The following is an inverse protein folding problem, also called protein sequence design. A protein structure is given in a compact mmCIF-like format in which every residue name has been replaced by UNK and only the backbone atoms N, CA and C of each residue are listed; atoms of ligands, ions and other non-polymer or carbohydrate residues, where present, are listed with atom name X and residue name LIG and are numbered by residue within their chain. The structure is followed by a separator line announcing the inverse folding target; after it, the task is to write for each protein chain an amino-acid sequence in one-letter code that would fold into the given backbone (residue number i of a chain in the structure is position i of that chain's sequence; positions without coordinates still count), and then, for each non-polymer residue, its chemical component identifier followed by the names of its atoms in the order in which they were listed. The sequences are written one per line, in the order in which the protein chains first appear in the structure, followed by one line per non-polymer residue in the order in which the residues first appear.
data_IF_926269545178
#
_entry.id   IF_926269545178
#
_cell.length_a   1.000
_cell.length_b   1.000
_cell.length_c   1.000
_cell.angle_alpha   90.00
_cell.angle_beta   90.00
_cell.angle_gamma   90.00
#
_symmetry.space_group_name_H-M   'P 1'
#
loop_
_entity.id
_entity.type
_entity.pdbx_description
1 polymer ?
#
# COMPACT_ATOMS: atom_id res chain seq x y z
N UNK A 1 7.36 47.39 23.74
CA UNK A 1 8.52 47.92 24.81
C UNK A 1 9.28 46.70 24.48
N UNK A 2 10.42 46.85 23.38
CA UNK A 2 11.99 47.45 23.21
C UNK A 2 12.93 46.78 24.49
N UNK A 3 13.88 46.31 24.27
CA UNK A 3 15.29 46.28 23.87
C UNK A 3 15.91 45.08 23.62
N UNK A 4 16.59 44.39 23.09
CA UNK A 4 17.95 44.58 22.02
C UNK A 4 18.96 44.91 23.03
N UNK A 5 19.99 43.68 22.91
CA UNK A 5 21.66 44.62 22.75
C UNK A 5 22.20 43.10 22.76
N UNK A 6 22.94 43.21 22.03
CA UNK A 6 24.24 43.40 21.28
C UNK A 6 25.93 43.50 22.27
N UNK A 7 26.96 42.70 21.38
CA UNK A 7 28.03 42.03 21.71
C UNK A 7 28.70 42.67 22.37
N UNK A 8 30.02 41.98 22.53
CA UNK A 8 31.19 42.18 21.92
C UNK A 8 32.29 40.96 22.63
N UNK A 9 33.15 40.86 21.08
CA UNK A 9 34.60 40.02 21.04
C UNK A 9 35.71 40.63 21.80
N UNK A 10 36.63 39.99 22.23
CA UNK A 10 37.87 40.40 21.68
C UNK A 10 38.66 39.85 21.00
N UNK A 11 40.25 40.23 20.37
CA UNK A 11 41.13 39.54 19.22
C UNK A 11 42.08 39.34 19.75
N UNK A 12 42.97 37.98 19.48
CA UNK A 12 44.28 37.78 18.85
C UNK A 12 45.19 38.36 20.04
N UNK A 13 46.39 37.45 19.99
CA UNK A 13 47.58 37.39 20.23
C UNK A 13 48.64 36.24 19.78
N UNK A 14 50.14 36.50 19.57
CA UNK A 14 50.67 36.08 18.85
C UNK A 14 52.13 35.91 18.74
N UNK A 15 53.04 34.52 18.42
CA UNK A 15 54.29 34.16 19.00
C UNK A 15 54.84 33.32 17.54
N UNK A 16 56.13 32.96 17.58
CA UNK A 16 56.87 33.98 16.51
C UNK A 16 57.91 32.81 15.36
N UNK A 17 58.34 33.74 14.76
CA UNK A 17 59.53 33.03 13.52
C UNK A 17 60.90 33.43 14.01
N UNK A 18 61.56 31.65 13.82
CA UNK A 18 63.26 31.72 13.22
C UNK A 18 64.41 32.18 14.15
N UNK A 19 65.77 32.01 13.69
CA UNK A 19 65.78 31.52 12.66
C UNK A 19 67.32 29.84 12.96
N UNK A 20 67.51 29.37 11.37
CA UNK A 20 68.45 28.72 10.81
C UNK A 20 69.82 28.27 11.57
N UNK A 21 69.83 27.05 10.79
CA UNK A 21 71.04 26.78 10.36
C UNK A 21 71.87 25.39 9.44
N UNK A 22 72.15 25.56 8.64
CA UNK A 22 73.29 24.60 7.84
C UNK A 22 73.07 22.94 7.66
N UNK A 23 73.35 22.11 6.45
CA UNK A 23 73.47 20.89 6.74
C UNK A 23 75.26 20.44 6.88
N UNK A 24 75.30 18.49 7.05
CA UNK A 24 75.94 18.47 6.11
C UNK A 24 75.50 17.05 5.07
N UNK A 25 76.02 16.72 4.06
CA UNK A 25 75.88 14.92 3.34
C UNK A 25 76.77 13.92 3.92
N UNK A 26 75.56 12.79 4.19
CA UNK A 26 76.30 11.43 4.32
C UNK A 26 74.98 10.47 4.31
N UNK A 27 75.94 9.13 3.92
CA UNK A 27 75.16 8.00 3.20
C UNK A 27 74.15 7.75 3.31
N UNK A 28 73.03 6.70 2.06
CA UNK A 28 72.32 5.98 2.39
C UNK A 28 72.63 4.78 2.93
N UNK A 29 72.11 3.80 3.49
CA UNK A 29 71.85 2.15 3.16
C UNK A 29 69.99 2.26 3.44
N UNK A 30 69.81 1.36 2.26
CA UNK A 30 68.61 0.22 1.99
C UNK A 30 68.00 -0.06 2.61
N UNK A 31 66.49 -0.57 2.70
CA UNK A 31 65.67 -1.69 2.98
C UNK A 31 64.72 -0.77 4.08
N UNK A 32 63.13 -0.80 3.21
CA UNK A 32 62.32 -1.82 2.79
C UNK A 32 61.40 -1.16 2.37
N UNK A 33 61.20 -0.66 0.81
CA UNK A 33 59.87 -0.36 0.46
C UNK A 33 58.87 -1.25 0.63
N UNK A 34 57.67 -0.96 1.42
CA UNK A 34 56.44 -1.64 1.24
C UNK A 34 56.43 -1.91 -0.12
N UNK A 35 55.74 -2.92 -0.78
CA UNK A 35 55.53 -3.23 -2.14
C UNK A 35 53.86 -2.39 -2.30
N UNK A 36 53.80 -1.64 -3.21
CA UNK A 36 52.58 -1.52 -3.83
C UNK A 36 52.13 -2.49 -4.07
N UNK A 37 50.61 -3.06 -3.56
CA UNK A 37 49.68 -3.82 -4.43
C UNK A 37 49.03 -3.31 -5.17
N UNK A 38 49.79 -3.84 -6.55
CA UNK A 38 48.88 -3.76 -8.04
C UNK A 38 47.76 -4.10 -7.78
N UNK A 39 46.77 -3.03 -7.97
CA UNK A 39 45.38 -3.63 -8.18
C UNK A 39 45.75 -3.71 -9.78
N UNK A 40 45.47 -4.59 -10.27
CA UNK A 40 45.12 -5.79 -11.77
C UNK A 40 44.09 -4.66 -12.22
N UNK A 41 44.30 -3.72 -12.89
CA UNK A 41 43.61 -3.03 -13.57
C UNK A 41 43.05 -3.86 -14.30
N UNK A 42 42.09 -4.74 -14.21
CA UNK A 42 41.07 -5.60 -15.43
C UNK A 42 41.14 -4.53 -17.23
N UNK A 43 41.33 -5.46 -18.07
CA UNK A 43 41.41 -4.27 -19.17
C UNK A 43 39.61 -4.13 -19.22
N UNK A 44 39.10 -3.23 -19.33
CA UNK A 44 37.69 -2.94 -19.37
C UNK A 44 37.11 -3.57 -20.51
N UNK A 45 37.87 -4.35 -21.77
CA UNK A 45 37.39 -5.08 -22.44
C UNK A 45 36.27 -6.37 -22.03
N UNK A 46 37.44 -6.66 -21.30
CA UNK A 46 37.15 -7.74 -20.74
C UNK A 46 36.12 -8.41 -19.66
N UNK A 47 35.80 -6.68 -18.93
CA UNK A 47 34.80 -7.08 -18.07
C UNK A 47 33.57 -6.68 -18.17
N UNK A 48 33.42 -5.86 -20.07
CA UNK A 48 32.09 -5.26 -20.28
C UNK A 48 31.91 -6.75 -20.76
N UNK A 49 32.59 -7.89 -21.66
CA UNK A 49 31.99 -8.38 -22.13
C UNK A 49 31.26 -9.57 -21.52
N UNK A 50 32.08 -9.73 -20.28
CA UNK A 50 31.05 -10.97 -19.55
C UNK A 50 29.74 -10.05 -18.32
N UNK A 51 29.76 -8.69 -18.50
CA UNK A 51 28.89 -8.17 -17.92
C UNK A 51 27.53 -8.19 -18.90
N UNK A 52 28.22 -8.10 -20.08
CA UNK A 52 27.03 -8.08 -21.21
C UNK A 52 26.24 -9.49 -21.54
N UNK A 53 27.03 -10.51 -21.50
CA UNK A 53 26.10 -12.00 -20.98
C UNK A 53 25.04 -12.37 -19.99
N UNK A 54 25.72 -11.34 -18.75
CA UNK A 54 24.48 -11.70 -17.61
C UNK A 54 23.58 -10.73 -17.82
N UNK A 55 23.58 -9.46 -18.79
CA UNK A 55 22.85 -8.62 -19.02
C UNK A 55 21.54 -8.86 -19.98
N UNK A 56 22.10 -10.03 -21.29
CA UNK A 56 21.72 -10.91 -22.05
C UNK A 56 20.48 -11.82 -21.33
N UNK A 57 21.37 -12.08 -20.60
CA UNK A 57 20.59 -13.57 -19.52
C UNK A 57 19.13 -13.08 -19.10
N UNK A 58 19.56 -11.66 -18.28
CA UNK A 58 18.30 -10.63 -17.56
C UNK A 58 17.52 -10.50 -18.60
N UNK A 59 17.33 -9.90 -19.86
CA UNK A 59 16.49 -9.72 -21.13
C UNK A 59 15.95 -11.31 -21.54
N UNK A 60 16.86 -12.02 -21.74
CA UNK A 60 16.00 -13.79 -21.59
C UNK A 60 14.76 -13.76 -20.45
N UNK A 61 15.10 -13.40 -19.63
CA UNK A 61 14.37 -13.73 -18.75
C UNK A 61 13.00 -12.62 -18.99
N UNK A 62 13.46 -11.47 -19.00
CA UNK A 62 12.39 -10.55 -19.24
C UNK A 62 11.74 -11.09 -20.34
N UNK A 63 11.81 -11.59 -21.12
CA UNK A 63 11.30 -11.80 -22.48
C UNK A 63 10.08 -13.03 -21.62
N UNK A 64 10.77 -13.62 -21.25
CA UNK A 64 9.88 -15.36 -20.65
C UNK A 64 9.11 -14.98 -19.62
N UNK A 65 8.85 -12.99 -19.11
CA UNK A 65 8.11 -12.71 -18.27
C UNK A 65 8.55 -13.06 -16.80
N UNK A 66 9.98 -13.54 -16.07
CA UNK A 66 10.40 -14.14 -15.00
C UNK A 66 10.78 -13.01 -14.77
N UNK A 67 10.08 -11.77 -13.96
CA UNK A 67 10.27 -10.65 -13.59
C UNK A 67 11.34 -10.89 -12.97
N UNK A 68 11.31 -11.66 -11.66
CA UNK A 68 11.65 -11.67 -10.38
C UNK A 68 13.86 -12.01 -10.70
N UNK A 69 13.76 -13.47 -11.63
CA UNK A 69 15.06 -13.93 -12.49
C UNK A 69 15.90 -13.18 -13.00
N UNK A 70 14.84 -11.94 -13.79
CA UNK A 70 14.96 -10.89 -14.49
C UNK A 70 16.04 -9.25 -13.98
N UNK A 71 15.27 -9.44 -12.45
CA UNK A 71 15.41 -8.24 -11.73
C UNK A 71 17.10 -8.91 -11.21
N UNK A 72 16.56 -10.16 -10.10
CA UNK A 72 18.23 -10.85 -9.77
C UNK A 72 19.83 -10.63 -10.76
N UNK A 73 19.12 -10.39 -11.54
CA UNK A 73 20.63 -11.05 -12.99
C UNK A 73 20.83 -9.29 -13.28
N UNK A 74 19.70 -8.47 -13.51
CA UNK A 74 20.35 -6.89 -13.67
C UNK A 74 20.89 -6.22 -12.42
N UNK A 75 20.38 -6.92 -11.03
CA UNK A 75 20.94 -6.45 -10.13
C UNK A 75 22.60 -6.94 -9.81
N UNK A 76 22.61 -8.20 -10.23
CA UNK A 76 24.28 -8.36 -10.60
C UNK A 76 24.76 -8.08 -11.08
N UNK A 77 24.54 -7.67 -12.36
CA UNK A 77 25.27 -6.52 -13.45
C UNK A 77 25.80 -5.43 -12.46
N UNK A 78 24.88 -4.59 -11.89
CA UNK A 78 25.00 -3.79 -10.99
C UNK A 78 26.23 -3.65 -9.62
N UNK A 79 26.32 -5.00 -9.43
CA UNK A 79 27.53 -4.90 -8.13
C UNK A 79 28.52 -5.50 -8.44
N UNK A 80 28.77 -6.83 -9.49
CA UNK A 80 29.98 -7.59 -10.07
C UNK A 80 30.49 -6.54 -11.11
N UNK A 81 29.95 -5.07 -11.58
CA UNK A 81 30.54 -4.64 -12.03
C UNK A 81 30.64 -2.90 -12.72
N UNK A 82 30.55 -2.32 -11.73
CA UNK A 82 30.61 -1.26 -10.66
C UNK A 82 31.44 0.05 -11.98
N UNK A 83 32.29 -0.72 -12.75
CA UNK A 83 32.86 0.36 -13.37
C UNK A 83 32.11 0.29 -15.15
N UNK A 84 31.21 -0.33 -15.42
CA UNK A 84 30.52 -0.41 -16.57
C UNK A 84 29.53 0.50 -16.66
N UNK A 85 29.70 1.84 -16.38
CA UNK A 85 28.79 2.98 -16.25
C UNK A 85 27.67 3.11 -17.25
N UNK A 86 27.71 2.58 -18.40
CA UNK A 86 27.09 3.00 -19.88
C UNK A 86 26.19 1.61 -20.05
N UNK A 87 26.45 0.20 -19.64
CA UNK A 87 25.59 -1.03 -19.07
C UNK A 87 24.38 -0.17 -17.85
N UNK A 88 24.96 0.12 -16.86
CA UNK A 88 23.96 0.37 -15.46
C UNK A 88 22.51 1.27 -16.16
N UNK A 89 23.34 2.26 -17.27
CA UNK A 89 21.75 2.89 -17.27
C UNK A 89 20.69 2.05 -18.21
N UNK A 90 21.19 1.31 -19.08
CA UNK A 90 20.50 0.26 -19.18
C UNK A 90 19.83 -0.91 -18.64
N UNK A 91 20.73 -1.71 -17.62
CA UNK A 91 19.89 -1.86 -16.67
C UNK A 91 19.38 -1.16 -15.80
N UNK A 92 19.38 -0.56 -15.56
CA UNK A 92 18.67 0.34 -14.32
C UNK A 92 17.76 0.86 -14.84
N UNK A 93 16.73 0.82 -16.37
CA UNK A 93 15.76 0.49 -17.38
C UNK A 93 15.33 -0.26 -16.79
N UNK A 94 15.76 -1.97 -17.40
CA UNK A 94 15.12 -3.37 -17.42
C UNK A 94 14.42 -3.73 -15.70
N UNK A 95 15.49 -3.03 -14.92
CA UNK A 95 15.24 -3.33 -13.53
C UNK A 95 13.94 -3.04 -12.69
N UNK A 96 13.77 -1.18 -13.45
CA UNK A 96 12.55 -0.96 -12.94
C UNK A 96 11.17 -1.01 -13.22
N UNK A 97 11.59 -1.88 -14.79
CA UNK A 97 10.13 -2.77 -14.99
C UNK A 97 10.15 -4.05 -14.42
N UNK A 98 11.34 -4.54 -14.66
CA UNK A 98 11.04 -6.14 -13.69
C UNK A 98 10.56 -5.87 -12.11
N UNK A 99 10.62 -5.00 -10.96
CA UNK A 99 10.53 -4.28 -9.91
C UNK A 99 8.87 -4.04 -10.02
N UNK A 100 8.72 -3.15 -11.05
CA UNK A 100 7.26 -2.74 -11.21
C UNK A 100 6.22 -3.80 -11.27
N UNK A 101 6.54 -5.31 -12.36
CA UNK A 101 6.33 -6.03 -12.51
C UNK A 101 6.18 -7.04 -11.41
N UNK A 102 7.19 -7.47 -10.45
CA UNK A 102 7.73 -8.68 -9.66
C UNK A 102 6.73 -7.89 -8.46
N UNK A 103 6.75 -6.98 -8.22
CA UNK A 103 6.03 -6.39 -7.29
C UNK A 103 4.57 -7.08 -6.62
N UNK A 104 4.17 -7.75 -6.10
CA UNK A 104 2.81 -8.06 -6.00
C UNK A 104 1.62 -6.82 -5.73
N UNK A 105 1.10 -6.66 -6.89
CA UNK A 105 -0.03 -5.66 -6.97
C UNK A 105 -0.99 -6.37 -5.54
N UNK A 106 -0.85 -5.51 -4.67
CA UNK A 106 -1.79 -5.69 -3.61
C UNK A 106 -3.12 -5.08 -4.42
N UNK A 107 -3.85 -6.13 -5.09
CA UNK A 107 -5.22 -5.67 -6.22
C UNK A 107 -5.90 -4.90 -4.67
N UNK A 108 -5.92 -3.85 -4.77
CA UNK A 108 -6.90 -3.34 -4.31
C UNK A 108 -8.42 -3.52 -4.96
N UNK A 109 -9.05 -3.74 -4.33
CA UNK A 109 -10.60 -4.35 -5.21
C UNK A 109 -11.01 -3.31 -6.52
N UNK A 110 -11.19 -3.22 -7.51
CA UNK A 110 -11.64 -2.30 -8.31
C UNK A 110 -12.85 -1.74 -7.99
N UNK A 111 -13.31 -3.61 -8.64
CA UNK A 111 -15.49 -3.43 -8.92
C UNK A 111 -16.07 -3.75 -7.75
N UNK A 112 -16.80 -3.37 -7.71
CA UNK A 112 -18.40 -4.00 -7.30
C UNK A 112 -17.69 -5.35 -6.51
N UNK A 113 -18.13 -6.45 -7.44
CA UNK A 113 -17.99 -7.46 -7.43
C UNK A 113 -16.73 -8.00 -6.14
N UNK A 114 -15.11 -6.98 -6.76
CA UNK A 114 -14.23 -7.75 -5.89
C UNK A 114 -14.39 -6.87 -4.71
N UNK A 115 -15.03 -6.31 -4.75
CA UNK A 115 -14.98 -5.08 -3.03
C UNK A 115 -15.93 -6.47 -2.12
N UNK A 116 -17.27 -6.62 -3.05
CA UNK A 116 -17.98 -7.56 -2.25
C UNK A 116 -17.43 -8.72 -1.59
N UNK A 117 -16.67 -9.57 -2.75
CA UNK A 117 -15.71 -10.46 -2.59
C UNK A 117 -14.79 -10.26 -1.46
N UNK A 118 -13.91 -9.30 -1.39
CA UNK A 118 -12.94 -9.25 -0.44
C UNK A 118 -13.63 -8.74 0.89
N UNK A 119 -14.68 -7.95 1.06
CA UNK A 119 -15.67 -8.21 2.07
C UNK A 119 -15.84 -9.76 2.95
N UNK A 120 -16.14 -10.46 1.74
CA UNK A 120 -16.95 -11.44 2.47
C UNK A 120 -15.76 -12.42 2.89
N UNK A 121 -14.42 -12.32 2.29
CA UNK A 121 -13.06 -12.92 2.85
C UNK A 121 -12.85 -11.97 3.73
N UNK A 122 -13.20 -10.92 4.42
CA UNK A 122 -12.40 -10.25 5.49
C UNK A 122 -13.33 -10.46 6.67
N UNK A 123 -14.37 -10.98 6.25
CA UNK A 123 -15.71 -11.59 7.41
C UNK A 123 -15.41 -12.35 7.74
N UNK A 124 -15.59 -13.38 7.09
CA UNK A 124 -15.07 -14.78 7.47
C UNK A 124 -13.56 -14.98 8.19
N UNK A 125 -12.64 -14.31 8.15
CA UNK A 125 -11.39 -14.34 8.94
C UNK A 125 -11.44 -12.87 9.74
N UNK A 126 -12.60 -12.50 10.55
CA UNK A 126 -13.17 -11.82 11.47
C UNK A 126 -12.21 -10.35 11.33
N UNK A 127 -11.92 -9.82 10.16
CA UNK A 127 -11.40 -8.76 10.10
C UNK A 127 -12.59 -7.57 9.34
N UNK A 128 -13.49 -7.38 10.66
CA UNK A 128 -14.57 -6.71 9.95
C UNK A 128 -14.09 -5.34 9.84
N UNK A 129 -13.18 -4.50 10.52
CA UNK A 129 -12.54 -3.11 10.00
C UNK A 129 -12.71 -3.09 7.86
N UNK A 130 -11.68 -3.85 7.67
CA UNK A 130 -11.60 -4.25 6.29
C UNK A 130 -12.94 -4.40 5.54
N UNK A 131 -14.16 -5.22 6.04
CA UNK A 131 -15.05 -5.53 5.08
C UNK A 131 -15.78 -3.98 5.40
N UNK A 132 -15.95 -3.50 6.43
CA UNK A 132 -16.83 -2.40 6.09
C UNK A 132 -15.95 -0.93 5.54
N UNK A 133 -14.75 -1.26 4.82
CA UNK A 133 -14.35 -0.21 4.37
C UNK A 133 -14.33 -0.11 2.55
N UNK A 134 -14.49 -1.69 2.28
CA UNK A 134 -14.53 -2.09 0.97
C UNK A 134 -16.29 -2.65 1.15
N UNK A 135 -17.20 -2.70 1.83
CA UNK A 135 -18.62 -2.47 1.99
C UNK A 135 -19.42 -0.64 1.52
N UNK A 136 -18.48 -0.03 2.10
CA UNK A 136 -18.68 1.21 2.52
C UNK A 136 -18.48 2.00 0.65
N UNK A 137 -17.77 1.41 0.32
CA UNK A 137 -17.24 1.77 -1.23
C UNK A 137 -18.62 1.14 -2.47
N UNK A 138 -18.86 0.03 -1.55
CA UNK A 138 -19.90 -0.82 -2.31
C UNK A 138 -21.22 0.19 -2.57
N UNK A 139 -21.43 0.93 -1.39
CA UNK A 139 -22.89 1.14 -0.76
C UNK A 139 -22.83 2.63 -1.59
N UNK A 140 -21.53 3.64 -1.74
CA UNK A 140 -21.67 5.27 -1.79
C UNK A 140 -20.95 5.23 -3.08
N UNK A 141 -21.01 3.84 -4.09
CA UNK A 141 -21.16 3.44 -5.88
C UNK A 141 -22.44 3.07 -5.91
N UNK A 142 -23.36 1.96 -5.25
CA UNK A 142 -24.65 1.11 -5.63
C UNK A 142 -25.07 1.45 -3.95
N UNK A 143 -26.24 2.62 -3.85
CA UNK A 143 -26.56 2.76 -2.49
C UNK A 143 -28.01 1.99 -2.04
N UNK A 144 -28.48 1.07 -3.18
CA UNK A 144 -29.90 -0.04 -2.86
C UNK A 144 -29.24 -1.27 -3.35
N UNK A 145 -28.32 -1.09 -3.32
CA UNK A 145 -27.46 -3.16 -3.11
C UNK A 145 -27.71 -3.31 -1.72
N UNK A 146 -28.79 -4.35 -1.91
CA UNK A 146 -29.30 -4.75 -0.59
C UNK A 146 -28.36 -5.80 0.51
N UNK A 147 -27.88 -6.46 -0.76
CA UNK A 147 -26.68 -7.44 -0.28
C UNK A 147 -25.56 -6.88 0.23
N UNK A 148 -24.84 -5.89 0.30
CA UNK A 148 -24.18 -4.43 0.58
C UNK A 148 -24.32 -4.24 2.13
N UNK A 149 -25.64 -3.62 2.04
CA UNK A 149 -26.19 -3.37 3.15
C UNK A 149 -26.13 -4.44 4.07
N UNK A 150 -26.64 -5.65 3.79
CA UNK A 150 -27.04 -6.70 4.49
C UNK A 150 -25.40 -6.89 5.42
N UNK A 151 -24.31 -7.38 4.28
CA UNK A 151 -22.73 -7.82 5.07
C UNK A 151 -22.42 -6.53 5.85
N UNK A 152 -22.95 -5.12 5.43
CA UNK A 152 -22.95 -3.93 6.60
C UNK A 152 -23.05 -4.36 7.81
N UNK A 153 -24.62 -4.68 7.74
CA UNK A 153 -25.12 -5.27 9.25
C UNK A 153 -24.37 -6.08 9.58
N UNK A 154 -24.21 -7.12 8.99
CA UNK A 154 -22.95 -8.41 9.58
C UNK A 154 -21.89 -7.90 10.20
N UNK A 155 -20.96 -7.41 9.28
CA UNK A 155 -19.54 -6.82 9.93
C UNK A 155 -20.31 -5.49 10.90
N UNK A 156 -21.09 -4.75 11.13
CA UNK A 156 -21.00 -4.07 12.39
C UNK A 156 -21.54 -4.97 13.43
N UNK A 157 -22.30 -5.89 13.48
CA UNK A 157 -23.13 -6.38 14.54
C UNK A 157 -21.22 -7.62 14.96
N UNK A 158 -20.84 -7.74 14.16
CA UNK A 158 -19.66 -8.83 14.86
C UNK A 158 -18.90 -7.72 15.42
N UNK A 159 -18.52 -6.88 14.70
CA UNK A 159 -17.50 -5.33 15.40
C UNK A 159 -18.07 -5.13 16.60
N UNK A 160 -19.85 -5.20 17.33
CA UNK A 160 -20.37 -4.81 17.97
C UNK A 160 -20.88 -3.20 17.69
N UNK A 161 -21.23 -2.38 16.78
CA UNK A 161 -21.75 -1.91 16.71
C UNK A 161 -23.10 -1.95 16.17
N UNK A 162 -24.01 -2.12 17.46
CA UNK A 162 -25.12 -2.72 17.25
C UNK A 162 -26.25 -1.49 16.40
N UNK A 163 -26.12 -0.34 16.81
CA UNK A 163 -27.05 0.96 16.14
C UNK A 163 -26.63 0.81 14.61
N UNK A 164 -25.23 0.67 14.02
CA UNK A 164 -25.40 0.97 12.50
C UNK A 164 -25.73 -0.71 11.63
N UNK A 165 -25.65 -1.66 12.71
CA UNK A 165 -25.41 -3.10 12.21
C UNK A 165 -27.18 -2.91 11.94
N UNK A 166 -28.06 -2.41 12.92
CA UNK A 166 -29.68 -2.33 12.84
C UNK A 166 -29.80 -1.66 11.68
N UNK A 167 -29.77 -0.16 11.05
CA UNK A 167 -29.72 0.93 10.36
C UNK A 167 -29.66 0.36 8.84
N UNK A 168 -28.03 -0.13 8.91
CA UNK A 168 -28.46 -1.16 7.84
C UNK A 168 -29.10 -2.42 7.51
N UNK A 169 -29.31 -2.85 8.35
CA UNK A 169 -30.45 -4.75 8.48
C UNK A 169 -31.65 -4.00 7.62
N UNK A 170 -32.47 -2.85 8.06
CA UNK A 170 -33.30 -2.22 8.36
C UNK A 170 -33.55 -1.84 6.64
N UNK A 171 -32.43 -1.39 6.71
CA UNK A 171 -32.15 -0.82 4.70
C UNK A 171 -32.36 -1.74 4.28
N UNK A 172 -31.89 -2.77 4.27
CA UNK A 172 -31.69 -3.96 3.24
C UNK A 172 -32.54 -4.70 2.96
N UNK A 173 -33.34 -5.23 4.41
CA UNK A 173 -34.82 -5.43 4.09
C UNK A 173 -36.03 -5.31 3.83
N UNK A 174 -36.24 -3.32 3.77
CA UNK A 174 -36.51 -2.63 2.97
C UNK A 174 -36.68 -2.60 2.19
N UNK A 175 -35.36 -3.02 1.15
CA UNK A 175 -34.96 -2.60 -0.69
C UNK A 175 -35.31 -4.18 -0.81
N UNK A 176 -34.96 -5.18 0.15
CA UNK A 176 -35.41 -6.50 -0.14
C UNK A 176 -36.23 -7.80 0.70
N UNK A 177 -37.18 -7.55 0.94
CA UNK A 177 -38.12 -8.36 2.44
C UNK A 177 -37.21 -9.35 2.45
N UNK A 178 -36.76 -10.78 1.47
CA UNK A 178 -36.05 -12.02 1.47
C UNK A 178 -34.75 -11.56 2.62
N UNK A 179 -34.42 -10.62 2.78
CA UNK A 179 -33.40 -10.67 4.00
C UNK A 179 -33.70 -10.52 5.22
N UNK A 180 -35.20 -10.43 5.05
CA UNK A 180 -35.81 -10.83 6.85
C UNK A 180 -35.71 -12.12 7.01
N UNK A 181 -36.14 -13.14 6.55
CA UNK A 181 -36.33 -14.19 6.72
C UNK A 181 -34.92 -14.98 6.64
N UNK A 182 -33.76 -14.47 6.03
CA UNK A 182 -32.17 -14.51 6.01
C UNK A 182 -31.54 -13.88 7.48
N UNK A 183 -32.01 -13.10 7.81
CA UNK A 183 -31.76 -12.38 9.11
C UNK A 183 -32.19 -13.38 10.21
N UNK A 184 -33.61 -13.80 10.17
CA UNK A 184 -33.95 -14.74 11.00
C UNK A 184 -32.70 -16.38 11.82
N UNK A 185 -32.06 -16.56 10.69
CA UNK A 185 -31.34 -17.63 10.83
C UNK A 185 -29.83 -17.59 10.88
N UNK A 186 -29.39 -16.83 10.27
CA UNK A 186 -28.15 -15.90 10.65
C UNK A 186 -27.40 -15.78 11.73
N UNK A 187 -26.41 -16.84 12.28
CA UNK A 187 -25.83 -16.22 13.50
C UNK A 187 -25.24 -15.65 13.31
N UNK A 188 -24.59 -14.71 12.35
CA UNK A 188 -23.40 -13.65 12.65
C UNK A 188 -24.08 -12.58 12.93
N UNK A 189 -25.32 -12.73 12.92
CA UNK A 189 -26.82 -11.49 13.57
C UNK A 189 -26.76 -11.89 14.99
N UNK A 190 -26.54 -12.76 15.55
CA UNK A 190 -26.67 -13.08 17.36
C UNK A 190 -26.52 -12.44 18.19
N UNK A 191 -25.13 -11.13 17.90
CA UNK A 191 -25.15 -10.14 18.83
C UNK A 191 -26.45 -9.17 18.67
N UNK A 192 -27.44 -9.20 17.89
CA UNK A 192 -28.42 -8.56 17.78
C UNK A 192 -29.78 -9.21 18.26
N UNK A 193 -29.66 -10.14 18.91
CA UNK A 193 -31.29 -11.10 19.27
C UNK A 193 -31.39 -10.55 20.08
N UNK A 194 -30.75 -9.82 21.23
CA UNK A 194 -31.37 -9.27 22.35
C UNK A 194 -31.87 -8.02 22.24
N UNK A 195 -31.85 -6.96 20.98
CA UNK A 195 -32.35 -6.28 20.82
C UNK A 195 -33.81 -5.93 20.03
N UNK A 196 -34.77 -5.48 20.72
CA UNK A 196 -36.61 -5.58 20.74
C UNK A 196 -36.13 -4.67 19.17
N UNK A 197 -35.88 -3.84 18.87
CA UNK A 197 -35.50 -3.10 17.22
C UNK A 197 -35.48 -4.71 16.09
N UNK A 198 -34.53 -5.55 16.72
CA UNK A 198 -34.19 -6.45 15.86
C UNK A 198 -35.44 -6.91 15.40
N UNK A 199 -35.62 -7.80 17.04
CA UNK A 199 -37.33 -8.71 16.99
C UNK A 199 -37.78 -8.30 16.23
N UNK A 200 -38.68 -7.00 16.05
CA UNK A 200 -39.71 -6.07 15.47
C UNK A 200 -39.70 -6.50 14.22
N UNK A 201 -38.11 -5.98 13.87
CA UNK A 201 -37.68 -5.76 12.43
C UNK A 201 -38.16 -7.39 11.63
N UNK A 202 -37.35 -8.50 12.00
CA UNK A 202 -37.14 -9.66 11.87
C UNK A 202 -38.80 -10.28 11.82
N UNK A 203 -39.32 -10.30 13.16
CA UNK A 203 -40.78 -10.85 12.83
C UNK A 203 -42.25 -10.13 12.69
N UNK A 204 -42.13 -9.43 12.16
CA UNK A 204 -43.02 -8.63 10.91
C UNK A 204 -43.52 -9.07 10.07
N UNK A 205 -44.43 -9.65 9.68
CA UNK A 205 -44.88 -10.70 8.56
C UNK A 205 -45.05 -9.92 7.72
N UNK A 206 -44.18 -10.36 6.51
CA UNK A 206 -44.51 -9.54 5.12
C UNK A 206 -46.44 -9.57 4.80
N UNK A 207 -46.89 -8.63 5.46
CA UNK A 207 -48.25 -8.78 5.13
C UNK A 207 -49.18 -7.09 5.46
N UNK A 208 -49.88 -7.07 4.98
CA UNK A 208 -50.96 -5.49 5.24
C UNK A 208 -50.38 -3.86 5.74
N UNK A 209 -49.02 -3.35 4.71
CA UNK A 209 -48.84 -2.23 4.23
C UNK A 209 -48.24 -1.92 3.05
N UNK A 210 -49.20 -2.34 1.84
CA UNK A 210 -49.27 -2.33 0.60
C UNK A 210 -49.64 -0.42 1.12
N UNK A 211 -49.06 0.29 1.40
CA UNK A 211 -49.47 1.67 1.19
C UNK A 211 -49.90 1.94 -0.54
N UNK A 212 -51.58 2.06 -0.55
CA UNK A 212 -51.83 2.67 -1.66
C UNK A 212 -51.55 4.07 -2.10
N UNK A 213 -50.43 3.81 -2.51
CA UNK A 213 -49.90 5.40 -3.45
C UNK A 213 -51.22 5.66 -4.66
N UNK A 214 -52.43 5.68 -4.46
CA UNK A 214 -53.06 6.53 -5.39
C UNK A 214 -54.99 6.36 -4.68
N UNK A 215 -54.33 7.29 -3.98
CA UNK A 215 -55.60 8.57 -3.27
C UNK A 215 -55.36 9.68 -2.25
N UNK A 216 -54.66 9.86 -3.38
CA UNK A 216 -55.02 12.03 -2.26
C UNK A 216 -54.58 12.89 -3.91
N UNK A 217 -55.14 13.04 -4.66
CA UNK A 217 -55.49 14.44 -5.07
C UNK A 217 -57.05 14.32 -6.32
N UNK A 218 -57.77 14.32 -5.49
CA UNK A 218 -59.41 14.57 -6.15
C UNK A 218 -59.92 15.21 -4.91
N UNK A 219 -59.74 16.82 -4.87
CA UNK A 219 -60.68 17.71 -4.45
C UNK A 219 -60.51 19.14 -4.29
N UNK A 220 -60.49 19.49 -6.17
CA UNK A 220 -61.97 20.57 -5.70
C UNK A 220 -61.32 22.00 -5.31
N UNK A 221 -61.21 22.90 -6.48
CA UNK A 221 -61.51 24.36 -6.41
C UNK A 221 -62.43 24.97 -7.35
N UNK A 222 -63.51 25.07 -6.70
CA UNK A 222 -64.49 25.90 -7.58
C UNK A 222 -64.69 27.26 -6.96
N UNK A 223 -64.45 28.35 -7.84
CA UNK A 223 -64.73 29.43 -7.35
C UNK A 223 -64.26 30.39 -8.66
#
# INVERSE_FOLDING_TARGET
MAKKGRSPSPKSARAPVRPSAARPAGPAPSGTAAAPTRHAVRPRRSTYIEAVVIYERGLEALQRHDFQVAADLFESVLRQYPEEKELHERVRLYLNICQRQAAPREAIPQTLDERLYAATLAINGGNYDQAIVNLRLVRDEDPDNDHALYMLAVAHAQRGDLAEALAHLERAITLNPENRALARTDPDLEPLRGNETFRTAVDTAAGSRGVDRRRLVRTRFTR
#
